data_IF_914861281437
#
_entry.id   IF_914861281437
#
_cell.length_a   1.000
_cell.length_b   1.000
_cell.length_c   1.000
_cell.angle_alpha   90.00
_cell.angle_beta   90.00
_cell.angle_gamma   90.00
#
_symmetry.space_group_name_H-M   'P 1'
#
loop_
_entity.id
_entity.type
_entity.pdbx_description
1 polymer ?
#
# COMPACT_ATOMS: atom_id res chain seq x y z
N UNK A 1 11.28 -35.74 33.52
CA UNK A 1 9.44 -35.34 33.13
C UNK A 1 8.75 -36.90 33.99
N UNK A 2 7.38 -36.56 34.00
CA UNK A 2 7.00 -37.57 34.37
C UNK A 2 6.60 -39.44 33.86
N UNK A 3 6.51 -38.63 32.51
CA UNK A 3 7.15 -40.25 31.60
C UNK A 3 8.55 -40.50 31.51
N UNK A 4 9.47 -39.82 31.81
CA UNK A 4 10.43 -40.66 32.30
C UNK A 4 10.82 -41.60 33.58
N UNK A 5 9.86 -40.82 34.28
CA UNK A 5 9.75 -41.67 36.11
C UNK A 5 8.97 -42.69 35.45
N UNK A 6 7.64 -42.73 34.86
CA UNK A 6 6.62 -43.89 34.25
C UNK A 6 7.51 -44.78 33.57
N UNK A 7 8.86 -44.74 32.85
CA UNK A 7 9.15 -45.40 32.29
C UNK A 7 10.04 -46.12 32.60
N UNK A 8 10.59 -45.95 33.91
CA UNK A 8 12.13 -46.30 34.54
C UNK A 8 10.63 -47.15 35.90
N UNK A 9 9.58 -46.57 36.12
CA UNK A 9 9.19 -47.78 37.15
C UNK A 9 8.19 -49.07 36.55
N UNK A 10 8.14 -49.24 34.74
CA UNK A 10 7.35 -49.87 34.22
C UNK A 10 8.36 -51.23 33.54
N UNK A 11 8.17 -52.58 34.48
CA UNK A 11 8.21 -53.99 34.34
C UNK A 11 7.72 -54.80 33.68
N UNK A 12 8.61 -55.99 33.44
CA UNK A 12 7.90 -57.20 32.79
C UNK A 12 6.61 -57.60 33.46
N UNK A 13 5.92 -57.62 34.74
CA UNK A 13 4.90 -57.78 35.40
C UNK A 13 4.00 -56.39 35.22
N UNK A 14 4.20 -55.25 34.45
CA UNK A 14 3.08 -54.15 35.03
C UNK A 14 1.55 -54.65 33.95
N UNK A 15 1.02 -53.71 35.03
CA UNK A 15 -0.42 -53.93 34.38
C UNK A 15 -1.41 -53.34 32.98
N UNK A 16 -2.29 -53.33 32.81
CA UNK A 16 -2.76 -53.21 31.65
C UNK A 16 -2.93 -51.48 31.60
N UNK A 17 -3.28 -50.85 33.29
CA UNK A 17 -3.93 -49.43 33.65
C UNK A 17 -2.39 -48.86 33.17
N UNK A 18 -1.16 -49.35 33.75
CA UNK A 18 0.15 -48.86 33.98
C UNK A 18 0.39 -48.39 32.69
N UNK A 19 0.27 -49.51 31.35
CA UNK A 19 0.76 -49.11 30.44
C UNK A 19 -0.12 -48.38 29.87
N UNK A 20 -1.40 -47.88 30.07
CA UNK A 20 -2.32 -47.05 29.17
C UNK A 20 -2.07 -46.00 29.86
N UNK A 21 -1.86 -45.55 31.02
CA UNK A 21 -1.55 -44.31 31.69
C UNK A 21 -0.05 -43.93 31.07
N UNK A 22 0.71 -44.78 31.03
CA UNK A 22 2.45 -44.29 30.26
C UNK A 22 1.79 -43.49 28.84
N UNK A 23 1.01 -44.18 27.98
CA UNK A 23 0.77 -44.14 26.37
C UNK A 23 0.13 -42.88 26.20
N UNK A 24 -0.57 -42.22 27.53
CA UNK A 24 -1.51 -41.24 27.66
C UNK A 24 -0.41 -39.98 28.04
N UNK A 25 0.24 -40.45 29.11
CA UNK A 25 1.55 -39.23 29.31
C UNK A 25 2.19 -39.45 28.16
N UNK A 26 2.77 -39.95 27.53
CA UNK A 26 3.55 -40.06 25.75
C UNK A 26 2.84 -39.03 24.57
N UNK A 27 1.80 -39.02 25.02
CA UNK A 27 0.73 -38.50 23.90
C UNK A 27 0.66 -37.03 24.37
N UNK A 28 0.03 -36.93 25.68
CA UNK A 28 0.03 -35.21 26.15
C UNK A 28 1.62 -34.27 25.78
N UNK A 29 2.85 -35.00 26.78
CA UNK A 29 4.28 -34.99 25.89
C UNK A 29 4.49 -34.44 24.52
N UNK A 30 3.92 -35.14 23.92
CA UNK A 30 4.35 -35.13 22.38
C UNK A 30 2.96 -33.93 22.16
N UNK A 31 1.93 -33.62 22.21
CA UNK A 31 1.08 -32.39 21.97
C UNK A 31 1.74 -31.02 22.15
N UNK A 32 2.28 -31.60 23.88
CA UNK A 32 2.98 -30.57 24.15
C UNK A 32 4.30 -29.60 23.68
N UNK A 33 5.03 -30.33 23.28
CA UNK A 33 6.38 -30.75 22.67
C UNK A 33 6.33 -29.93 21.04
N UNK A 34 4.74 -30.05 20.12
CA UNK A 34 4.72 -29.93 19.09
C UNK A 34 3.80 -28.22 19.39
N UNK A 35 3.29 -28.39 20.28
CA UNK A 35 2.59 -26.97 20.59
C UNK A 35 4.24 -25.83 21.12
N UNK A 36 5.12 -25.77 21.92
CA UNK A 36 5.55 -25.36 22.38
C UNK A 36 6.72 -25.23 21.04
N UNK A 37 7.02 -26.24 19.64
CA UNK A 37 7.58 -26.10 18.78
C UNK A 37 6.75 -25.09 17.93
N UNK A 38 5.67 -25.02 17.50
CA UNK A 38 4.89 -23.83 16.81
C UNK A 38 5.22 -22.33 17.70
N UNK A 39 4.56 -22.07 18.91
CA UNK A 39 5.18 -20.58 20.14
C UNK A 39 6.36 -20.51 19.49
N UNK A 40 7.63 -21.47 19.84
CA UNK A 40 8.81 -20.94 19.07
C UNK A 40 9.28 -20.35 17.92
N UNK A 41 8.68 -21.01 16.55
CA UNK A 41 8.51 -20.92 15.28
C UNK A 41 7.78 -19.54 15.46
N UNK A 42 6.94 -19.05 16.08
CA UNK A 42 6.01 -17.89 15.64
C UNK A 42 6.54 -16.91 16.43
N UNK A 43 7.23 -17.07 17.60
CA UNK A 43 8.37 -16.24 17.95
C UNK A 43 9.36 -15.91 17.57
N UNK A 44 10.05 -16.92 16.90
CA UNK A 44 11.31 -16.62 16.02
C UNK A 44 10.69 -15.42 15.14
N UNK A 45 9.78 -15.84 13.76
CA UNK A 45 9.09 -14.82 13.19
C UNK A 45 9.24 -13.46 13.37
N UNK A 46 8.07 -13.59 14.81
CA UNK A 46 7.17 -12.23 15.14
C UNK A 46 8.84 -11.59 15.47
N UNK A 47 9.62 -11.83 15.66
CA UNK A 47 11.06 -11.23 16.18
C UNK A 47 12.28 -10.67 14.90
N UNK A 48 12.57 -11.56 13.69
CA UNK A 48 12.25 -11.58 12.77
C UNK A 48 11.66 -10.00 11.92
N UNK A 49 10.47 -9.83 12.29
CA UNK A 49 9.10 -9.04 11.69
C UNK A 49 9.95 -7.78 12.50
N UNK A 50 9.75 -7.81 13.52
CA UNK A 50 10.23 -6.91 14.54
C UNK A 50 11.76 -5.63 14.46
N UNK A 51 12.35 -6.81 14.11
CA UNK A 51 13.95 -6.45 13.62
C UNK A 51 13.95 -5.89 12.42
N UNK A 52 12.75 -5.92 11.25
CA UNK A 52 12.91 -5.58 9.96
C UNK A 52 12.44 -3.91 10.11
N UNK A 53 13.39 -2.93 9.67
CA UNK A 53 12.58 -1.43 9.79
C UNK A 53 11.49 -1.53 8.59
N UNK A 54 10.64 -0.87 9.00
CA UNK A 54 9.29 -1.20 8.86
C UNK A 54 9.23 0.45 7.85
N UNK A 55 9.04 0.46 6.56
CA UNK A 55 9.12 1.62 5.69
C UNK A 55 7.68 1.91 5.24
N UNK A 56 7.21 3.10 5.06
CA UNK A 56 6.22 3.64 4.25
C UNK A 56 6.53 4.15 2.72
N UNK A 57 6.06 3.74 1.67
CA UNK A 57 6.66 4.20 -0.02
C UNK A 57 5.29 5.03 0.12
N UNK A 58 5.36 6.64 -0.36
CA UNK A 58 4.76 7.14 -0.82
C UNK A 58 5.15 7.40 -2.46
N UNK A 59 3.91 7.41 -2.90
CA UNK A 59 4.21 7.53 -4.39
C UNK A 59 3.60 8.63 -5.20
N UNK A 60 3.86 9.29 -5.81
CA UNK A 60 3.87 10.66 -6.73
C UNK A 60 3.73 10.67 -7.56
N UNK A 61 2.18 11.51 -8.18
CA UNK A 61 2.40 11.30 -9.81
C UNK A 61 1.56 12.76 -10.01
N UNK A 62 1.71 13.32 -11.52
CA UNK A 62 1.03 14.18 -12.07
C UNK A 62 -0.54 14.31 -12.52
N UNK A 63 -1.32 14.66 -12.13
CA UNK A 63 -2.76 14.11 -12.83
C UNK A 63 -3.27 15.15 -14.36
N UNK A 64 -2.07 14.76 -14.87
CA UNK A 64 -2.05 15.98 -16.31
C UNK A 64 -4.16 15.53 -16.92
N UNK A 65 -4.21 14.89 -16.74
CA UNK A 65 -5.82 14.89 -17.32
C UNK A 65 -7.08 15.93 -16.53
N UNK A 66 -6.35 16.00 -15.12
CA UNK A 66 -7.43 16.80 -14.42
C UNK A 66 -6.91 17.34 -13.36
N UNK A 67 -6.02 18.37 -13.50
CA UNK A 67 -5.33 19.13 -12.15
C UNK A 67 -5.60 19.64 -10.90
N UNK A 68 -7.31 19.69 -11.03
CA UNK A 68 -8.18 20.39 -9.64
C UNK A 68 -8.19 18.77 -8.43
N UNK A 69 -8.28 17.75 -9.38
CA UNK A 69 -8.41 16.18 -8.83
C UNK A 69 -6.93 16.09 -8.14
N UNK A 70 -6.56 16.65 -7.31
CA UNK A 70 -5.13 16.44 -6.60
C UNK A 70 -5.19 16.11 -5.67
N UNK A 71 -4.14 15.52 -4.78
CA UNK A 71 -3.88 15.43 -3.32
C UNK A 71 -3.71 14.01 -2.77
N UNK A 72 -3.90 13.79 -1.38
CA UNK A 72 -3.44 12.35 -1.26
C UNK A 72 -4.56 11.36 -1.14
N UNK A 73 -3.93 10.22 -1.50
CA UNK A 73 -5.38 8.93 -1.62
C UNK A 73 -4.22 8.07 0.12
N UNK A 74 -4.92 8.22 0.91
CA UNK A 74 -4.87 6.82 1.94
C UNK A 74 -4.88 5.62 1.67
N UNK A 75 -4.41 4.49 1.73
CA UNK A 75 -5.24 3.16 1.62
C UNK A 75 -4.48 2.76 3.36
N UNK A 76 -5.24 1.80 3.73
CA UNK A 76 -5.04 0.74 4.67
C UNK A 76 -5.01 -0.73 4.05
N UNK A 77 -3.93 -1.46 4.68
CA UNK A 77 -3.83 -2.67 3.73
C UNK A 77 -4.64 -3.53 2.53
N UNK A 78 -4.60 -1.77 1.37
CA UNK A 78 -4.97 -2.26 0.19
C UNK A 78 -6.34 -1.83 -0.33
N UNK A 79 -7.17 -1.48 1.01
CA UNK A 79 -8.83 -0.63 0.78
C UNK A 79 -8.54 0.81 1.10
N UNK A 80 -8.84 1.66 -0.06
CA UNK A 80 -8.89 3.47 0.25
C UNK A 80 -9.76 3.63 1.59
N UNK A 81 -9.54 4.59 2.47
CA UNK A 81 -9.82 5.24 3.57
C UNK A 81 -10.01 6.74 3.25
N UNK A 82 -8.89 7.37 2.68
CA UNK A 82 -9.24 8.58 2.72
C UNK A 82 -8.69 9.15 1.28
N UNK A 83 -9.62 9.93 0.24
CA UNK A 83 -9.12 10.70 -1.08
C UNK A 83 -9.13 12.14 -1.18
N UNK A 84 -8.25 12.63 -1.53
CA UNK A 84 -8.18 13.91 -2.02
C UNK A 84 -7.74 14.58 -0.96
N UNK A 85 -7.43 14.34 0.13
CA UNK A 85 -6.61 14.77 1.32
C UNK A 85 -5.75 16.30 0.70
N UNK A 86 -5.98 17.47 0.92
CA UNK A 86 -5.20 18.48 0.41
C UNK A 86 -3.79 18.39 1.50
N UNK A 87 -2.82 18.45 1.43
CA UNK A 87 -1.61 18.98 2.42
C UNK A 87 -1.22 19.68 1.53
N UNK A 88 -0.95 20.94 3.23
CA UNK A 88 -0.20 22.58 2.92
C UNK A 88 -1.17 23.19 3.76
N UNK A 89 -1.02 24.17 4.16
CA UNK A 89 -2.15 25.48 4.47
C UNK A 89 -3.09 25.77 3.85
N UNK A 90 -4.53 25.72 3.66
CA UNK A 90 -5.48 25.90 3.35
C UNK A 90 -5.78 27.43 2.58
N UNK A 91 -4.99 28.53 3.68
CA UNK A 91 -5.11 29.80 3.17
C UNK A 91 -3.82 29.89 2.38
N UNK A 92 -3.14 29.44 1.51
CA UNK A 92 -2.53 30.05 0.83
C UNK A 92 -2.91 29.67 -0.40
N UNK A 93 -3.04 30.21 -1.74
CA UNK A 93 -3.26 30.10 -3.26
C UNK A 93 -2.44 29.59 -4.18
N UNK A 94 -1.68 28.56 -3.23
CA UNK A 94 -0.05 28.40 -4.17
C UNK A 94 -0.46 26.96 -4.75
N UNK A 95 -0.14 27.42 -5.61
CA UNK A 95 -0.32 27.01 -7.49
C UNK A 95 0.62 25.97 -6.73
N UNK A 96 1.67 25.74 -6.02
CA UNK A 96 2.76 24.89 -5.49
C UNK A 96 1.90 22.70 -5.24
N UNK A 97 2.55 22.41 -5.85
CA UNK A 97 1.90 20.95 -6.10
C UNK A 97 0.90 20.54 -6.45
N UNK A 98 -0.07 21.84 -6.71
CA UNK A 98 -1.44 21.60 -7.84
C UNK A 98 -0.85 20.67 -8.79
N UNK A 99 -2.26 19.75 -8.96
CA UNK A 99 -1.95 18.58 -10.21
C UNK A 99 -0.96 17.48 -9.74
N UNK A 100 -0.81 17.40 -8.29
CA UNK A 100 0.11 16.40 -7.80
C UNK A 100 -0.98 15.47 -6.76
N UNK A 101 -0.76 14.19 -7.41
CA UNK A 101 -1.54 13.07 -6.62
C UNK A 101 -0.31 12.05 -6.13
N UNK A 102 -0.22 12.24 -4.72
CA UNK A 102 0.37 11.25 -3.56
C UNK A 102 -0.73 9.96 -3.39
N UNK A 103 -0.11 8.76 -3.31
CA UNK A 103 -0.70 7.69 -2.77
C UNK A 103 0.57 6.84 -1.62
N UNK A 104 -0.24 6.14 -0.79
CA UNK A 104 0.27 5.81 -0.09
C UNK A 104 -0.65 4.32 0.34
N UNK A 105 -0.28 3.51 1.04
CA UNK A 105 -1.10 1.59 1.91
C UNK A 105 -0.02 2.07 2.97
N UNK A 106 -0.88 2.05 4.17
CA UNK A 106 -0.50 2.23 5.43
C UNK A 106 -1.01 0.79 6.04
N UNK A 107 -0.20 0.08 6.58
CA UNK A 107 -0.50 -1.10 7.36
C UNK A 107 -1.12 -0.95 8.61
N UNK A 108 -1.94 -1.64 9.33
CA UNK A 108 -2.75 -1.81 10.31
C UNK A 108 -1.48 -1.47 11.60
N UNK A 109 -1.01 -1.77 11.47
CA UNK A 109 0.24 -1.47 12.82
C UNK A 109 0.53 -0.40 12.94
N UNK A 110 0.07 0.30 12.17
CA UNK A 110 1.03 1.65 12.23
C UNK A 110 -0.31 2.83 12.41
N UNK A 111 -1.41 2.58 11.36
CA UNK A 111 -3.07 3.05 11.11
C UNK A 111 -3.84 2.44 11.56
N UNK A 112 -4.92 2.50 12.17
CA UNK A 112 -6.14 1.46 12.13
C UNK A 112 -7.30 2.46 11.53
N UNK A 113 -7.82 1.86 10.62
CA UNK A 113 -9.54 2.35 10.69
C UNK A 113 -10.23 3.30 11.86
N UNK A 114 -11.31 3.60 11.51
CA UNK A 114 -12.36 3.67 12.36
C UNK A 114 -13.45 2.81 12.05
N UNK A 115 -14.40 2.78 12.90
CA UNK A 115 -15.53 1.58 12.34
C UNK A 115 -16.30 1.65 10.80
N UNK A 116 -16.32 2.67 10.47
CA UNK A 116 -16.77 3.05 9.13
C UNK A 116 -16.07 3.00 8.17
N UNK A 117 -14.45 2.87 8.12
CA UNK A 117 -13.62 3.06 7.52
C UNK A 117 -13.38 3.81 6.46
N UNK A 118 -14.00 4.93 6.86
CA UNK A 118 -13.44 6.93 6.53
C UNK A 118 -12.88 7.63 6.89
N UNK A 119 -12.25 6.82 8.39
CA UNK A 119 -11.34 7.68 8.54
C UNK A 119 -10.06 6.63 9.77
N UNK A 120 -8.83 7.52 10.19
CA UNK A 120 -8.02 6.51 10.79
C UNK A 120 -8.46 7.00 12.58
N UNK A 121 -8.34 5.95 13.04
CA UNK A 121 -8.62 6.47 14.91
C UNK A 121 -7.71 6.88 15.68
N UNK A 122 -6.63 6.66 15.36
CA UNK A 122 -5.71 7.66 15.93
C UNK A 122 -5.44 8.85 15.02
N UNK A 123 -5.77 10.29 15.43
CA UNK A 123 -5.75 11.42 14.69
C UNK A 123 -4.94 12.06 14.66
N UNK A 124 -3.76 12.16 15.41
CA UNK A 124 -2.66 12.74 15.80
C UNK A 124 -1.42 12.13 14.77
N UNK A 125 -1.54 10.47 14.84
CA UNK A 125 -0.55 10.07 13.88
C UNK A 125 -1.04 9.98 12.48
N UNK A 126 -2.23 9.94 11.87
CA UNK A 126 -2.97 10.27 10.51
C UNK A 126 -2.11 12.22 10.41
N UNK A 127 -2.42 12.61 11.35
CA UNK A 127 -2.00 14.14 10.81
C UNK A 127 -0.59 14.58 10.42
N UNK A 128 0.24 13.42 11.49
CA UNK A 128 1.92 13.64 11.26
C UNK A 128 1.33 12.49 10.05
N UNK A 129 1.56 11.65 9.89
CA UNK A 129 1.65 11.28 8.57
C UNK A 129 1.30 11.81 7.47
N UNK A 130 0.34 13.14 7.40
CA UNK A 130 0.02 13.50 6.40
C UNK A 130 0.87 15.12 6.23
N UNK A 131 1.56 15.54 7.38
CA UNK A 131 2.55 16.59 7.63
C UNK A 131 3.79 15.85 6.64
N UNK A 132 4.28 14.63 7.39
CA UNK A 132 5.46 13.90 6.19
C UNK A 132 5.50 13.70 5.06
N UNK A 133 4.25 13.03 4.27
CA UNK A 133 3.63 13.17 3.23
C UNK A 133 3.51 14.93 2.33
N UNK A 134 3.62 15.51 2.80
CA UNK A 134 3.69 16.80 2.33
C UNK A 134 4.85 17.72 2.86
N UNK A 135 6.08 16.78 3.36
CA UNK A 135 7.36 17.58 3.10
C UNK A 135 7.99 16.57 1.90
N UNK A 136 7.89 15.24 1.77
CA UNK A 136 7.94 14.17 0.10
C UNK A 136 7.52 15.08 -0.78
N UNK A 137 6.26 15.34 -1.27
CA UNK A 137 5.63 15.69 -1.96
C UNK A 137 6.51 17.44 -2.62
N UNK A 138 6.75 18.41 -1.79
CA UNK A 138 7.48 19.15 -2.27
C UNK A 138 8.95 18.49 -2.87
N UNK A 139 9.12 18.02 -1.92
CA UNK A 139 10.64 17.27 -2.84
C UNK A 139 10.17 16.83 -4.09
N UNK A 140 9.32 15.67 -3.92
CA UNK A 140 8.74 15.54 -5.45
C UNK A 140 8.74 17.17 -6.56
N UNK A 141 8.10 17.38 -6.35
CA UNK A 141 7.85 19.09 -7.16
C UNK A 141 9.02 19.63 -7.45
N UNK A 142 9.65 19.70 -6.56
CA UNK A 142 11.58 20.33 -6.92
C UNK A 142 12.08 19.35 -7.77
N UNK A 143 11.96 18.51 -7.60
CA UNK A 143 12.67 16.91 -8.39
C UNK A 143 12.31 17.09 -9.83
N UNK A 144 10.86 17.17 -9.83
CA UNK A 144 10.19 16.97 -11.48
C UNK A 144 10.51 17.99 -11.96
N UNK A 145 11.40 19.29 -11.10
CA UNK A 145 11.74 20.30 -11.78
C UNK A 145 10.35 21.33 -12.34
N UNK A 146 8.99 21.54 -11.87
CA UNK A 146 8.26 22.20 -12.11
C UNK A 146 8.27 23.96 -11.50
N UNK A 147 8.74 23.76 -10.37
CA UNK A 147 8.81 24.75 -9.62
C UNK A 147 9.14 25.92 -10.52
N UNK A 148 10.22 26.03 -11.27
CA UNK A 148 10.54 27.23 -12.69
C UNK A 148 9.70 27.59 -13.67
N UNK A 149 8.71 26.68 -13.89
CA UNK A 149 8.01 27.06 -15.59
C UNK A 149 6.46 26.04 -15.23
N UNK A 150 6.22 26.42 -14.01
CA UNK A 150 4.79 26.11 -14.09
C UNK A 150 3.57 26.42 -14.76
N UNK A 151 3.83 27.40 -15.35
CA UNK A 151 2.72 28.15 -16.33
C UNK A 151 2.90 27.40 -17.45
N UNK A 152 4.07 27.24 -17.80
CA UNK A 152 4.33 26.53 -19.11
C UNK A 152 4.43 25.03 -19.24
N UNK A 153 4.44 24.48 -18.12
CA UNK A 153 4.40 22.81 -18.06
C UNK A 153 2.89 23.10 -18.19
N UNK A 154 2.00 23.45 -17.50
CA UNK A 154 -0.11 23.09 -17.87
C UNK A 154 0.03 23.89 -19.42
N UNK A 155 0.33 24.77 -19.48
CA UNK A 155 0.10 24.94 -20.93
C UNK A 155 0.33 23.96 -22.02
N UNK A 156 1.48 23.15 -22.11
CA UNK A 156 1.58 22.03 -22.47
C UNK A 156 0.45 21.28 -23.04
N UNK A 157 -0.14 20.93 -21.67
CA UNK A 157 -0.97 19.98 -21.21
C UNK A 157 -2.47 20.46 -21.78
N UNK A 158 -2.53 22.08 -22.63
CA UNK A 158 -3.86 22.42 -22.63
C UNK A 158 -4.57 23.05 -21.53
N UNK A 159 -3.91 23.58 -20.35
CA UNK A 159 -4.40 24.82 -19.42
C UNK A 159 -3.96 25.72 -19.95
N UNK A 160 -4.50 26.84 -20.48
CA UNK A 160 -4.27 27.92 -20.64
C UNK A 160 -4.99 28.64 -19.83
N UNK A 161 -5.71 29.13 -19.40
CA UNK A 161 -5.84 29.90 -18.26
C UNK A 161 -5.52 29.59 -16.78
N UNK A 162 -5.62 30.32 -15.97
CA UNK A 162 -4.80 30.60 -14.57
C UNK A 162 -6.21 30.38 -13.79
N UNK A 163 -7.36 30.04 -14.36
CA UNK A 163 -7.94 28.97 -13.31
C UNK A 163 -8.04 27.25 -13.19
N UNK A 164 -7.23 27.36 -11.91
CA UNK A 164 -6.81 26.06 -11.21
C UNK A 164 -7.59 25.07 -11.60
N UNK A 165 -9.27 25.23 -11.22
CA UNK A 165 -10.19 24.49 -11.59
C UNK A 165 -10.78 23.82 -12.88
N UNK A 166 -10.23 24.66 -13.88
CA UNK A 166 -10.57 24.23 -15.67
C UNK A 166 -10.44 22.97 -16.37
N UNK A 167 -10.79 22.29 -16.39
CA UNK A 167 -10.61 20.96 -17.60
C UNK A 167 -9.39 21.73 -18.48
N UNK A 168 -8.34 21.14 -18.85
CA UNK A 168 -7.88 20.81 -19.78
C UNK A 168 -8.51 21.52 -21.65
N UNK A 169 -7.76 21.77 -22.43
CA UNK A 169 -8.40 21.97 -23.58
C UNK A 169 -8.86 20.65 -24.55
N UNK A 170 -9.25 20.22 -25.18
CA UNK A 170 -9.75 19.34 -25.89
C UNK A 170 -9.52 19.42 -27.48
N UNK A 171 -7.93 20.42 -27.61
CA UNK A 171 -7.79 20.38 -28.60
C UNK A 171 -6.50 19.02 -28.98
N UNK A 172 -6.75 18.78 -30.32
CA UNK A 172 -6.60 17.08 -30.97
C UNK A 172 -4.62 16.50 -30.44
N UNK A 173 -3.96 17.91 -30.44
CA UNK A 173 -2.81 17.60 -30.07
C UNK A 173 -2.37 18.04 -28.69
N UNK A 174 -2.96 18.59 -27.59
CA UNK A 174 -2.91 18.40 -26.50
C UNK A 174 -3.68 16.66 -25.90
N UNK A 175 -4.70 16.72 -26.20
CA UNK A 175 -5.75 15.12 -25.87
C UNK A 175 -3.76 13.82 -25.79
N UNK A 176 -3.71 13.96 -27.62
CA UNK A 176 -2.83 13.01 -27.81
C UNK A 176 -1.33 13.37 -26.61
N UNK A 177 -1.10 14.20 -26.60
CA UNK A 177 0.08 14.40 -25.69
C UNK A 177 -0.81 13.96 -24.17
N UNK A 178 -1.22 14.47 -23.49
CA UNK A 178 -2.15 13.59 -22.30
C UNK A 178 -1.85 12.28 -23.13
N UNK A 179 -2.19 11.70 -23.64
CA UNK A 179 -2.68 9.82 -23.74
C UNK A 179 -1.10 9.30 -23.89
N UNK A 180 -0.45 10.04 -24.56
CA UNK A 180 0.85 9.21 -24.70
C UNK A 180 1.83 9.37 -23.27
N UNK A 181 1.22 10.51 -22.77
CA UNK A 181 2.60 10.59 -21.27
C UNK A 181 2.09 9.75 -20.29
N UNK A 182 0.65 8.66 -20.24
CA UNK A 182 0.17 7.95 -19.28
C UNK A 182 0.29 6.33 -19.90
N UNK A 183 0.35 5.71 -19.68
CA UNK A 183 0.74 4.12 -19.99
C UNK A 183 -0.98 3.55 -19.87
N UNK A 184 -1.57 3.27 -20.85
CA UNK A 184 -2.53 2.65 -20.75
C UNK A 184 -2.71 0.93 -20.23
N UNK A 185 -2.82 0.83 -19.12
CA UNK A 185 -3.23 -0.34 -18.62
C UNK A 185 -4.49 -1.23 -18.62
N UNK A 186 -4.44 -2.20 -18.69
CA UNK A 186 -5.61 -3.51 -18.48
C UNK A 186 -5.78 -4.48 -18.22
N UNK A 187 -6.80 -4.75 -17.32
CA UNK A 187 -7.12 -6.18 -16.60
C UNK A 187 -7.59 -7.01 -17.63
N UNK A 188 -6.70 -7.94 -17.25
CA UNK A 188 -7.59 -9.49 -18.45
C UNK A 188 -8.63 -10.52 -17.70
N UNK A 189 -9.93 -10.35 -18.20
CA UNK A 189 -10.74 -11.06 -17.14
C UNK A 189 -10.69 -12.53 -16.76
N UNK A 190 -9.81 -13.08 -17.86
CA UNK A 190 -9.45 -14.38 -17.57
C UNK A 190 -8.80 -14.68 -16.33
N UNK A 191 -7.12 -13.97 -16.02
CA UNK A 191 -6.14 -14.45 -15.23
C UNK A 191 -6.44 -13.11 -14.43
N UNK A 192 -7.10 -12.47 -14.31
CA UNK A 192 -6.68 -11.06 -13.38
C UNK A 192 -5.40 -10.34 -13.51
N UNK A 193 -4.52 -10.43 -14.37
CA UNK A 193 -3.38 -9.94 -14.66
C UNK A 193 -3.46 -8.69 -15.21
N UNK A 194 -2.44 -7.57 -14.70
CA UNK A 194 -2.58 -6.23 -15.57
C UNK A 194 -1.55 -6.39 -16.39
N UNK A 195 -1.91 -5.91 -17.58
CA UNK A 195 -1.04 -5.69 -18.94
C UNK A 195 -0.59 -4.12 -19.45
N UNK A 196 0.32 -3.65 -19.65
CA UNK A 196 0.35 -2.40 -20.51
C UNK A 196 0.11 -2.63 -22.09
N UNK A 197 -0.33 -1.69 -22.78
CA UNK A 197 -1.27 -1.20 -24.03
C UNK A 197 0.15 -0.57 -24.53
N UNK A 198 0.78 -0.96 -25.77
CA UNK A 198 1.29 0.49 -26.77
C UNK A 198 0.23 1.30 -27.13
N UNK A 199 1.21 2.62 -27.02
CA UNK A 199 0.52 3.30 -27.06
C UNK A 199 0.18 3.58 -29.05
N UNK A 200 -1.81 3.64 -29.12
CA UNK A 200 -2.41 3.63 -30.53
C UNK A 200 -1.47 4.57 -32.15
N UNK A 201 -0.78 5.79 -31.41
CA UNK A 201 -0.24 6.30 -32.39
C UNK A 201 0.91 6.01 -32.73
N UNK A 202 1.47 4.59 -32.73
CA UNK A 202 2.54 3.58 -33.37
C UNK A 202 1.82 1.95 -33.26
N UNK A 203 0.44 1.87 -32.99
CA UNK A 203 -0.02 0.56 -33.67
C UNK A 203 -0.43 0.18 -35.22
N UNK A 204 0.82 -0.38 -35.70
CA UNK A 204 0.17 -1.09 -36.77
C UNK A 204 -0.87 -1.92 -36.62
N UNK A 205 -2.14 -1.72 -37.68
CA UNK A 205 -3.36 -2.26 -37.35
C UNK A 205 -3.31 -3.99 -36.58
N UNK A 206 -3.46 -4.49 -36.05
CA UNK A 206 -3.95 -5.45 -35.93
C UNK A 206 -4.69 -6.45 -36.72
N UNK A 207 -4.19 -7.14 -37.56
CA UNK A 207 -4.53 -8.06 -38.50
C UNK A 207 -5.14 -8.61 -37.80
N UNK A 208 -6.39 -9.18 -37.31
CA UNK A 208 -7.34 -9.98 -36.97
C UNK A 208 -6.70 -11.32 -37.89
N UNK A 209 -6.84 -13.04 -37.30
CA UNK A 209 -6.82 -13.80 -38.56
C UNK A 209 -8.07 -14.14 -38.91
#
# INVERSE_FOLDING_TARGET
SQVHHCQQTIGVTTSVEERTRLRKLQVTASELKDMVLRLRNGLTRKKSEMNTTKTLTFIFGLNIQNRAADGVFVYNCGRLIKMYEKIGQPNKKTVYCRGVVGIVDVPSIVLEPTHNKQSFADEKEYHFLLKNIGEYMRQYWSDAGIENYVKEFWETYGYRDDQLDRLPSNDTEVVKRRQAAVPMLIQCDKCLKWRRLPYAGNATPLTQP
#
